data_IF_629875115477
#
_entry.id   IF_629875115477
#
_cell.length_a   1.000
_cell.length_b   1.000
_cell.length_c   1.000
_cell.angle_alpha   90.00
_cell.angle_beta   90.00
_cell.angle_gamma   90.00
#
_symmetry.space_group_name_H-M   'P 1'
#
loop_
_entity.id
_entity.type
_entity.pdbx_description
1 polymer ?
#
# COMPACT_ATOMS: atom_id res chain seq x y z
N UNK A 1 32.07 2.35 -36.47
CA UNK A 1 31.60 1.43 -36.18
C UNK A 1 32.65 0.00 -36.33
N UNK A 2 34.10 0.29 -35.80
CA UNK A 2 35.46 -0.35 -35.74
C UNK A 2 35.36 -1.68 -35.43
N UNK A 3 34.19 -1.88 -33.97
CA UNK A 3 34.59 -3.46 -33.80
C UNK A 3 33.58 -4.33 -34.31
N UNK A 4 33.31 -4.12 -35.34
CA UNK A 4 32.58 -5.51 -36.24
C UNK A 4 32.90 -5.93 -37.33
N UNK A 5 33.94 -5.33 -37.78
CA UNK A 5 34.32 -5.22 -39.16
C UNK A 5 33.82 -5.56 -40.58
N UNK A 6 32.84 -5.37 -40.15
CA UNK A 6 31.44 -4.98 -41.40
C UNK A 6 30.28 -6.52 -41.18
N UNK A 7 30.86 -6.75 -40.25
CA UNK A 7 29.04 -7.81 -39.50
C UNK A 7 28.23 -7.04 -39.34
N UNK A 8 26.91 -7.86 -39.20
CA UNK A 8 25.67 -7.02 -38.95
C UNK A 8 25.63 -6.67 -37.40
N UNK A 9 25.09 -5.52 -36.73
CA UNK A 9 24.92 -5.24 -35.56
C UNK A 9 23.95 -6.44 -34.79
N UNK A 10 24.05 -6.81 -34.18
CA UNK A 10 23.12 -7.48 -33.44
C UNK A 10 22.06 -6.24 -32.86
N UNK A 11 20.70 -7.35 -32.59
CA UNK A 11 19.59 -6.34 -32.35
C UNK A 11 19.75 -6.34 -30.89
N UNK A 12 19.27 -5.49 -29.94
CA UNK A 12 18.45 -5.64 -28.52
C UNK A 12 18.19 -6.75 -28.42
N UNK A 13 17.30 -7.53 -28.63
CA UNK A 13 16.84 -8.89 -27.87
C UNK A 13 17.87 -10.18 -28.27
N UNK A 14 19.17 -9.59 -29.17
CA UNK A 14 20.36 -10.70 -29.19
C UNK A 14 20.97 -10.70 -27.73
N UNK A 15 21.27 -8.74 -27.61
CA UNK A 15 22.20 -8.43 -26.92
C UNK A 15 21.45 -8.81 -25.04
N UNK A 16 20.06 -8.49 -25.27
CA UNK A 16 19.41 -8.93 -23.94
C UNK A 16 19.71 -10.67 -23.53
N UNK A 17 19.55 -11.47 -24.15
CA UNK A 17 19.68 -13.00 -24.13
C UNK A 17 21.15 -13.24 -23.89
N UNK A 18 21.70 -12.73 -24.57
CA UNK A 18 23.28 -12.41 -24.12
C UNK A 18 23.71 -12.49 -22.89
N UNK A 19 23.10 -11.12 -22.47
CA UNK A 19 23.11 -10.47 -21.11
C UNK A 19 22.64 -11.81 -19.71
N UNK A 20 21.28 -12.32 -20.38
CA UNK A 20 20.26 -12.89 -19.66
C UNK A 20 21.50 -14.01 -19.26
N UNK A 21 21.76 -14.72 -20.56
CA UNK A 21 22.25 -16.20 -20.22
C UNK A 21 23.80 -16.33 -19.87
N UNK A 22 24.18 -15.43 -20.76
CA UNK A 22 26.28 -15.64 -20.37
C UNK A 22 26.37 -14.50 -19.30
N UNK A 23 26.49 -13.41 -19.28
CA UNK A 23 27.06 -12.29 -19.05
C UNK A 23 26.44 -12.53 -17.30
N UNK A 24 25.53 -12.35 -16.62
CA UNK A 24 24.63 -12.19 -15.80
C UNK A 24 26.20 -13.73 -14.27
N UNK A 25 26.17 -14.26 -15.38
CA UNK A 25 26.74 -15.17 -14.14
C UNK A 25 28.25 -14.67 -14.04
N UNK A 26 29.35 -14.22 -14.92
CA UNK A 26 30.55 -13.76 -14.74
C UNK A 26 30.52 -12.19 -14.63
N UNK A 27 29.38 -11.35 -14.83
CA UNK A 27 29.75 -9.94 -14.54
C UNK A 27 30.29 -9.28 -13.46
N UNK A 28 29.94 -10.43 -12.17
CA UNK A 28 31.10 -9.92 -10.98
C UNK A 28 32.67 -10.29 -11.06
N UNK A 29 32.55 -11.27 -11.96
CA UNK A 29 34.23 -11.72 -11.79
C UNK A 29 34.99 -10.98 -12.87
N UNK A 30 33.95 -10.52 -13.87
CA UNK A 30 34.92 -9.82 -15.05
C UNK A 30 35.11 -8.41 -14.26
N UNK A 31 33.89 -7.77 -13.41
CA UNK A 31 34.53 -6.32 -12.90
C UNK A 31 35.43 -6.80 -11.87
N UNK A 32 35.55 -7.56 -10.88
CA UNK A 32 36.63 -8.14 -10.13
C UNK A 32 38.17 -7.75 -10.66
N UNK A 33 37.96 -8.98 -12.44
CA UNK A 33 39.24 -8.64 -12.89
C UNK A 33 40.04 -7.69 -13.94
N UNK A 34 38.74 -6.34 -13.89
CA UNK A 34 39.11 -5.57 -14.71
C UNK A 34 39.99 -4.61 -13.16
N UNK A 35 39.43 -4.59 -12.28
CA UNK A 35 39.65 -2.98 -11.05
C UNK A 35 40.81 -4.11 -10.82
N UNK A 36 41.18 -5.55 -10.56
CA UNK A 36 42.62 -5.62 -10.29
C UNK A 36 43.76 -5.53 -11.56
N UNK A 37 43.04 -5.32 -12.37
CA UNK A 37 44.10 -5.00 -13.61
C UNK A 37 44.38 -3.93 -13.58
N UNK A 38 42.91 -2.75 -13.46
CA UNK A 38 43.57 -0.93 -13.15
C UNK A 38 44.22 -0.43 -11.96
N UNK A 39 44.04 -1.95 -11.00
CA UNK A 39 44.97 -1.55 -9.70
C UNK A 39 46.45 -1.57 -10.00
N UNK A 40 46.32 -2.63 -10.75
CA UNK A 40 47.96 -3.06 -11.30
C UNK A 40 48.68 -2.12 -12.21
N UNK A 41 48.41 -1.51 -13.11
CA UNK A 41 48.12 -0.05 -14.01
C UNK A 41 48.55 0.64 -12.70
N UNK A 42 48.40 0.85 -12.10
CA UNK A 42 48.61 1.77 -11.24
C UNK A 42 47.34 3.07 -11.45
N UNK A 43 46.36 2.91 -12.48
CA UNK A 43 44.78 3.61 -12.65
C UNK A 43 43.76 4.42 -11.11
N UNK A 44 43.94 3.14 -10.18
CA UNK A 44 43.00 3.41 -9.16
C UNK A 44 43.82 3.36 -7.86
N UNK A 45 43.65 3.85 -6.99
CA UNK A 45 44.47 3.36 -5.79
C UNK A 45 44.13 2.46 -4.50
N UNK A 46 42.50 2.41 -4.90
CA UNK A 46 41.57 1.48 -4.33
C UNK A 46 41.68 1.97 -2.43
N UNK A 47 42.05 3.26 -2.20
CA UNK A 47 41.46 3.93 -1.02
C UNK A 47 40.28 4.77 -1.11
N UNK A 48 39.73 4.56 -2.14
CA UNK A 48 38.49 5.82 -2.29
C UNK A 48 37.56 5.13 -3.26
N UNK A 49 36.45 4.41 -2.92
CA UNK A 49 35.31 3.49 -3.30
C UNK A 49 34.13 5.16 -3.07
N UNK A 50 33.62 5.37 -5.22
CA UNK A 50 32.55 6.25 -5.01
C UNK A 50 31.12 5.15 -4.96
N UNK A 51 30.34 5.14 -4.30
CA UNK A 51 28.70 4.71 -4.59
C UNK A 51 27.88 5.33 -4.90
N UNK A 52 27.11 5.69 -6.23
CA UNK A 52 26.20 6.09 -6.31
C UNK A 52 25.24 5.40 -6.44
N UNK A 53 23.57 5.93 -6.36
CA UNK A 53 22.47 5.37 -6.33
C UNK A 53 21.71 5.74 -7.76
N UNK A 54 21.42 4.43 -8.30
CA UNK A 54 20.61 4.90 -9.75
C UNK A 54 19.02 4.45 -9.59
N UNK A 55 18.20 5.76 -9.31
CA UNK A 55 16.95 5.61 -9.32
C UNK A 55 16.61 4.21 -10.74
N UNK A 56 15.38 3.52 -10.33
CA UNK A 56 14.87 2.86 -10.90
C UNK A 56 13.58 3.30 -11.25
N UNK A 57 12.64 3.63 -12.30
CA UNK A 57 11.95 4.04 -12.47
C UNK A 57 10.64 3.15 -12.43
N UNK A 58 9.42 2.90 -11.91
CA UNK A 58 8.78 2.05 -11.38
C UNK A 58 7.55 2.29 -12.81
N UNK A 59 6.90 0.95 -13.05
CA UNK A 59 5.51 1.43 -13.86
C UNK A 59 4.45 2.02 -13.04
N UNK A 60 4.87 2.49 -11.96
CA UNK A 60 3.91 3.30 -11.13
C UNK A 60 3.14 4.66 -11.47
N UNK A 61 1.54 4.60 -11.64
CA UNK A 61 0.89 6.50 -11.89
C UNK A 61 1.52 7.10 -10.84
N UNK A 62 1.90 8.37 -11.50
CA UNK A 62 2.38 9.47 -10.19
C UNK A 62 1.41 9.58 -9.29
N UNK A 63 -0.13 9.95 -10.11
CA UNK A 63 -1.23 10.48 -9.50
C UNK A 63 -1.88 9.72 -8.24
N UNK A 64 -1.76 7.89 -8.30
CA UNK A 64 -1.93 7.17 -7.94
C UNK A 64 -1.41 7.10 -6.39
N UNK A 65 -0.39 7.93 -6.09
CA UNK A 65 0.33 7.01 -4.88
C UNK A 65 -1.04 7.84 -3.27
N UNK A 66 -0.55 7.01 -2.32
CA UNK A 66 -1.39 6.84 -1.06
C UNK A 66 -0.53 6.88 -0.13
N UNK A 67 -0.86 7.88 0.64
CA UNK A 67 0.59 8.26 1.70
C UNK A 67 -0.05 8.11 3.10
N UNK A 68 0.60 7.85 3.60
CA UNK A 68 1.10 7.76 5.03
C UNK A 68 -0.33 8.21 6.22
N UNK A 69 0.29 9.79 5.86
CA UNK A 69 -0.06 10.66 6.93
C UNK A 69 -1.67 11.33 6.23
N UNK A 70 -1.91 11.14 5.33
CA UNK A 70 -3.63 11.21 4.79
C UNK A 70 -4.15 10.34 5.78
N UNK A 71 -3.47 8.58 5.41
CA UNK A 71 -4.03 7.37 6.24
C UNK A 71 -4.69 7.92 7.43
N UNK A 72 -3.40 8.05 8.85
CA UNK A 72 -3.49 8.32 9.53
C UNK A 72 -4.55 9.42 9.92
N UNK A 73 -4.43 11.13 9.56
CA UNK A 73 -5.35 11.40 9.77
C UNK A 73 -6.90 11.08 8.96
N UNK A 74 -7.35 10.46 7.86
CA UNK A 74 -8.32 10.11 7.90
C UNK A 74 -9.18 9.33 8.69
N UNK A 75 -8.02 7.99 9.39
CA UNK A 75 -8.20 7.31 10.23
C UNK A 75 -8.69 7.43 11.79
N UNK A 76 -7.86 8.84 12.13
CA UNK A 76 -8.18 9.30 13.51
C UNK A 76 -9.46 10.00 13.33
N UNK A 77 -9.88 10.98 12.25
CA UNK A 77 -11.39 11.43 12.06
C UNK A 77 -12.08 10.11 11.82
N UNK A 78 -11.80 8.85 11.39
CA UNK A 78 -13.08 7.91 11.22
C UNK A 78 -13.40 7.01 12.91
N UNK A 79 -12.21 7.57 13.97
CA UNK A 79 -12.46 6.82 15.04
C UNK A 79 -13.08 7.56 15.99
N UNK A 80 -12.75 8.87 15.81
CA UNK A 80 -14.19 10.14 16.58
C UNK A 80 -15.38 9.79 15.65
N UNK A 81 -15.97 9.65 14.75
CA UNK A 81 -17.17 9.27 14.17
C UNK A 81 -17.42 8.21 15.14
N UNK A 82 -16.59 7.28 15.16
CA UNK A 82 -16.85 5.31 15.56
C UNK A 82 -17.08 6.12 17.10
N UNK A 83 -16.31 6.81 17.96
CA UNK A 83 -16.66 6.51 19.45
C UNK A 83 -18.49 7.44 19.36
N UNK A 84 -18.37 8.38 18.47
CA UNK A 84 -19.84 9.08 18.64
C UNK A 84 -20.98 8.41 18.68
N UNK A 85 -20.92 7.53 17.11
CA UNK A 85 -21.60 6.19 16.29
C UNK A 85 -21.82 5.06 17.76
N UNK A 86 -20.93 4.50 18.67
CA UNK A 86 -20.97 3.37 19.40
C UNK A 86 -22.34 4.12 20.46
N UNK A 87 -21.81 5.36 21.14
CA UNK A 87 -22.46 6.11 21.86
C UNK A 87 -24.04 5.94 21.91
N UNK A 88 -24.29 6.83 20.76
CA UNK A 88 -25.19 6.70 20.14
C UNK A 88 -26.57 5.87 19.78
N UNK A 89 -25.59 4.24 19.70
CA UNK A 89 -26.17 3.12 19.69
C UNK A 89 -26.37 2.63 21.06
N UNK A 90 -25.78 2.84 21.93
CA UNK A 90 -25.82 2.34 23.37
C UNK A 90 -27.29 3.44 23.88
N UNK A 91 -27.41 4.79 23.54
CA UNK A 91 -28.15 5.25 23.72
C UNK A 91 -29.51 4.89 23.10
N UNK A 92 -29.89 4.41 21.98
CA UNK A 92 -30.94 4.02 21.10
C UNK A 92 -30.71 2.89 21.18
N UNK A 93 -30.38 1.58 21.45
CA UNK A 93 -30.77 -0.14 21.56
C UNK A 93 -30.35 0.00 23.02
N UNK A 94 -29.55 0.30 24.25
CA UNK A 94 -29.62 0.02 25.06
C UNK A 94 -28.23 -0.63 25.12
N UNK A 95 -27.41 -0.94 24.43
CA UNK A 95 -26.17 -1.85 23.57
C UNK A 95 -24.89 -1.61 24.59
N UNK A 96 -25.04 -2.49 25.46
CA UNK A 96 -23.11 -2.04 26.33
C UNK A 96 -22.26 -2.33 25.40
N UNK A 97 -21.32 -1.24 24.81
CA UNK A 97 -19.75 -1.96 23.86
C UNK A 97 -18.75 -1.55 24.87
N UNK A 98 -17.89 -2.67 25.32
CA UNK A 98 -16.87 -2.49 25.77
C UNK A 98 -15.40 -2.43 25.26
N UNK A 99 -14.96 -1.56 24.78
CA UNK A 99 -14.13 -1.30 24.06
C UNK A 99 -12.52 -0.47 25.07
N UNK A 100 -11.03 -0.85 25.13
CA UNK A 100 -10.09 0.35 25.84
C UNK A 100 -9.96 1.46 24.82
N UNK A 101 -9.10 1.91 25.07
CA UNK A 101 -8.18 3.11 23.66
C UNK A 101 -9.13 3.67 22.66
N UNK A 102 -9.40 2.08 21.60
CA UNK A 102 -9.79 2.61 20.46
C UNK A 102 -10.52 1.34 19.68
N UNK A 103 -11.52 1.54 19.03
CA UNK A 103 -12.52 1.01 18.97
C UNK A 103 -12.18 -0.38 17.53
N UNK A 104 -11.67 -1.44 17.65
CA UNK A 104 -11.53 -2.10 16.92
C UNK A 104 -12.56 -3.20 15.74
N UNK A 105 -11.91 -3.44 14.86
CA UNK A 105 -12.75 -4.27 13.72
C UNK A 105 -13.67 -5.30 14.51
N UNK A 106 -13.03 -6.05 15.64
CA UNK A 106 -13.60 -7.21 16.39
C UNK A 106 -14.99 -6.66 17.28
N UNK A 107 -14.64 -5.47 18.02
CA UNK A 107 -15.84 -4.61 18.74
C UNK A 107 -17.14 -4.16 17.75
N UNK A 108 -16.64 -3.68 16.50
CA UNK A 108 -17.53 -3.24 15.70
C UNK A 108 -18.93 -4.43 14.78
N UNK A 109 -17.89 -5.71 15.11
CA UNK A 109 -18.86 -6.63 14.75
C UNK A 109 -19.16 -7.47 15.73
N UNK A 110 -19.31 -7.45 16.60
CA UNK A 110 -19.99 -8.03 17.89
C UNK A 110 -20.91 -7.11 18.01
N UNK A 111 -20.95 -5.42 18.02
CA UNK A 111 -22.01 -4.06 17.91
C UNK A 111 -23.16 -4.58 16.78
N UNK A 112 -22.40 -5.00 16.00
CA UNK A 112 -23.32 -5.60 14.42
C UNK A 112 -24.15 -6.93 14.88
N UNK A 113 -23.40 -7.75 15.60
CA UNK A 113 -24.19 -8.90 16.08
C UNK A 113 -25.42 -8.51 17.16
N UNK A 114 -25.11 -7.99 18.01
CA UNK A 114 -25.94 -7.14 18.98
C UNK A 114 -27.17 -6.45 18.02
N UNK A 115 -27.22 -5.67 17.36
CA UNK A 115 -28.15 -4.92 16.47
C UNK A 115 -28.84 -5.95 15.69
N UNK A 116 -28.22 -7.01 14.97
CA UNK A 116 -29.11 -7.90 14.61
C UNK A 116 -29.96 -9.23 15.55
N UNK A 117 -29.58 -9.00 16.52
CA UNK A 117 -30.51 -9.28 17.66
C UNK A 117 -31.55 -8.68 17.97
N UNK A 118 -31.86 -7.26 18.09
CA UNK A 118 -32.67 -6.18 18.10
C UNK A 118 -33.75 -6.28 16.82
N UNK A 119 -33.07 -6.12 15.87
CA UNK A 119 -33.90 -6.92 14.36
C UNK A 119 -34.66 -8.01 14.43
N UNK A 120 -33.80 -9.30 15.12
CA UNK A 120 -34.86 -10.21 14.99
C UNK A 120 -35.93 -10.17 16.33
N UNK A 121 -35.67 -9.72 17.54
CA UNK A 121 -36.41 -9.12 18.66
C UNK A 121 -37.59 -8.42 18.01
N UNK A 122 -37.80 -7.07 17.47
CA UNK A 122 -38.37 -6.56 17.53
C UNK A 122 -39.23 -6.83 16.27
N UNK A 123 -39.01 -8.01 15.57
CA UNK A 123 -39.81 -8.39 13.94
C UNK A 123 -39.51 -7.08 12.74
N UNK A 124 -38.41 -6.66 13.03
CA UNK A 124 -38.12 -5.34 11.94
C UNK A 124 -37.64 -6.03 10.45
N UNK A 125 -38.94 -5.97 9.27
CA UNK A 125 -37.94 -5.91 8.42
C UNK A 125 -37.97 -4.85 7.30
N UNK A 126 -36.62 -5.13 6.56
CA UNK A 126 -35.79 -4.22 6.44
C UNK A 126 -36.48 -3.67 4.87
N UNK A 127 -36.60 -2.73 4.30
CA UNK A 127 -37.05 -2.23 3.44
C UNK A 127 -36.10 -2.12 2.24
N UNK A 128 -36.18 -1.98 0.70
CA UNK A 128 -35.03 -1.73 -0.59
C UNK A 128 -36.02 -1.04 -0.89
N UNK A 129 -35.04 -0.36 -1.88
CA UNK A 129 -36.23 0.53 -3.24
C UNK A 129 -36.22 1.76 -2.95
N UNK A 130 -36.44 2.72 -4.00
CA UNK A 130 -36.21 4.29 -3.97
C UNK A 130 -38.06 4.80 -3.30
N UNK A 131 -37.35 5.73 -2.34
CA UNK A 131 -39.31 6.18 -1.73
C UNK A 131 -39.56 5.63 -0.30
N UNK A 132 -38.98 4.38 0.02
CA UNK A 132 -39.14 3.98 0.68
C UNK A 132 -38.52 4.28 2.02
N UNK A 133 -38.66 5.09 3.39
CA UNK A 133 -37.99 5.06 4.38
C UNK A 133 -37.81 4.11 5.49
N UNK A 134 -36.14 4.19 5.08
CA UNK A 134 -35.90 3.36 6.16
C UNK A 134 -35.66 3.28 8.22
N UNK A 135 -36.21 2.39 8.47
CA UNK A 135 -35.73 2.42 9.80
C UNK A 135 -34.60 2.81 10.38
N UNK A 136 -34.74 3.25 11.46
CA UNK A 136 -33.21 3.90 12.57
C UNK A 136 -32.50 2.77 12.12
N UNK A 137 -32.78 2.09 12.52
CA UNK A 137 -32.37 0.40 13.20
C UNK A 137 -31.20 0.13 11.79
N UNK A 138 -32.18 -0.08 10.44
CA UNK A 138 -31.84 -0.22 9.32
C UNK A 138 -30.32 0.76 9.25
N UNK A 139 -30.47 2.29 9.38
CA UNK A 139 -29.58 3.36 9.18
C UNK A 139 -28.38 2.89 9.79
N UNK A 140 -28.52 2.77 11.17
CA UNK A 140 -27.13 2.22 11.72
C UNK A 140 -26.57 1.06 11.44
N UNK A 141 -27.00 -0.35 11.02
CA UNK A 141 -26.63 -1.09 10.59
C UNK A 141 -25.99 -1.02 9.20
N UNK A 142 -26.72 -0.12 8.26
CA UNK A 142 -25.86 0.24 6.73
C UNK A 142 -24.81 1.33 7.43
N UNK A 143 -24.96 2.06 7.96
CA UNK A 143 -23.91 3.17 8.84
C UNK A 143 -22.79 2.21 9.25
N UNK A 144 -22.68 1.64 10.23
CA UNK A 144 -21.85 0.59 10.71
C UNK A 144 -20.91 -0.37 9.70
N UNK A 145 -21.78 -0.69 9.05
CA UNK A 145 -21.32 -1.86 7.33
C UNK A 145 -19.84 -0.72 6.74
N UNK A 146 -20.89 0.36 6.71
CA UNK A 146 -19.46 1.61 5.96
C UNK A 146 -18.57 1.48 6.00
N UNK A 147 -18.69 2.16 8.06
CA UNK A 147 -17.39 1.94 8.59
C UNK A 147 -16.32 1.11 9.30
N UNK A 148 -16.77 -0.23 8.89
CA UNK A 148 -16.30 -1.58 9.08
C UNK A 148 -15.41 -1.45 7.63
N UNK A 149 -15.57 -1.26 6.70
CA UNK A 149 -15.53 -1.29 5.02
C UNK A 149 -13.76 -0.34 5.40
N UNK A 150 -14.78 0.77 5.42
CA UNK A 150 -13.52 1.78 5.42
C UNK A 150 -12.37 1.84 6.70
N UNK A 151 -12.90 1.14 7.83
CA UNK A 151 -11.51 0.65 8.93
C UNK A 151 -10.63 -0.45 8.46
N UNK A 152 -11.47 -1.99 7.91
CA UNK A 152 -10.51 -2.50 7.16
C UNK A 152 -9.74 -1.98 5.83
N UNK A 153 -10.09 -1.05 5.15
CA UNK A 153 -9.38 -0.62 3.95
C UNK A 153 -8.36 0.06 4.05
N UNK A 154 -8.43 1.13 5.43
CA UNK A 154 -7.23 2.01 6.31
C UNK A 154 -6.44 0.86 6.76
N UNK A 155 -6.50 -0.02 7.59
CA UNK A 155 -6.00 -1.45 7.91
C UNK A 155 -4.79 -2.10 7.13
N UNK A 156 -5.95 -2.34 5.99
CA UNK A 156 -4.58 -2.79 4.49
C UNK A 156 -4.05 -2.05 4.33
N UNK A 157 -3.99 -0.66 4.28
CA UNK A 157 -3.65 0.44 3.43
C UNK A 157 -2.10 0.39 4.30
N UNK A 158 -2.71 0.79 6.01
CA UNK A 158 -1.55 0.81 6.36
C UNK A 158 -0.83 -0.80 6.56
N UNK A 159 -0.86 -1.76 6.40
CA UNK A 159 0.19 -3.17 6.53
C UNK A 159 1.23 -2.61 5.17
N UNK A 160 0.23 -2.41 4.06
CA UNK A 160 0.86 -2.41 2.77
C UNK A 160 1.82 -1.06 2.37
N UNK A 161 1.74 -0.60 3.29
CA UNK A 161 2.70 1.00 4.07
C UNK A 161 3.81 0.57 4.46
N UNK A 162 3.66 -0.80 5.40
CA UNK A 162 4.69 -0.68 6.33
C UNK A 162 5.57 0.51 6.92
N UNK A 163 6.47 0.79 6.91
CA UNK A 163 7.36 1.78 7.51
C UNK A 163 7.45 3.03 6.23
N UNK A 164 6.86 2.71 4.95
CA UNK A 164 7.19 3.68 3.80
C UNK A 164 6.13 4.62 4.04
N UNK A 165 6.84 5.94 3.81
CA UNK A 165 5.78 7.35 3.71
C UNK A 165 4.75 7.02 2.42
N UNK A 166 4.73 6.49 1.21
CA UNK A 166 3.97 6.28 0.19
C UNK A 166 4.22 5.10 -0.06
N UNK A 167 2.60 4.35 -1.17
CA UNK A 167 2.91 3.21 -1.76
C UNK A 167 2.14 3.68 -3.17
N UNK A 168 2.17 3.28 -4.56
CA UNK A 168 1.47 3.33 -5.36
C UNK A 168 0.52 2.37 -5.50
N UNK A 169 -0.80 3.13 -6.01
CA UNK A 169 -1.80 1.66 -5.87
C UNK A 169 -1.96 0.73 -7.27
N UNK A 170 -0.58 1.44 -8.67
CA UNK A 170 -0.44 0.47 -9.25
C UNK A 170 0.41 -0.68 -9.47
N UNK A 171 1.58 -0.38 -8.53
CA UNK A 171 2.83 -0.67 -8.11
C UNK A 171 2.89 -0.73 -6.46
N UNK A 172 2.41 -1.64 -5.68
CA UNK A 172 2.56 -1.62 -4.07
C UNK A 172 4.15 -1.65 -3.64
N UNK A 173 4.82 -1.83 -4.49
CA UNK A 173 5.94 -2.01 -4.05
C UNK A 173 6.75 -0.81 -4.52
N UNK A 174 6.25 0.37 -5.19
CA UNK A 174 6.59 1.68 -5.44
C UNK A 174 6.84 2.60 -4.03
N UNK A 175 7.82 3.38 -3.97
CA UNK A 175 7.48 4.26 -3.09
C UNK A 175 7.71 5.88 -3.84
N UNK A 176 6.93 6.90 -2.97
CA UNK A 176 7.05 7.94 -3.90
C UNK A 176 8.71 8.96 -3.54
N UNK A 177 9.36 9.08 -4.62
CA UNK A 177 10.72 9.66 -4.22
C UNK A 177 10.25 10.87 -5.24
N UNK A 178 10.78 11.94 -4.27
CA UNK A 178 11.22 13.15 -5.24
C UNK A 178 12.42 13.56 -5.55
N UNK A 179 12.84 14.14 -6.87
CA UNK A 179 14.12 14.36 -7.51
C UNK A 179 14.26 15.97 -6.83
N UNK A 180 15.63 16.24 -7.40
CA UNK A 180 16.08 17.88 -6.89
C UNK A 180 15.22 18.45 -8.32
N UNK A 181 14.89 17.68 -8.78
CA UNK A 181 14.88 19.15 -10.73
C UNK A 181 13.50 18.91 -10.86
N UNK A 182 12.84 18.08 -9.75
CA UNK A 182 11.13 18.23 -9.70
C UNK A 182 10.27 19.82 -8.89
#
# INVERSE_FOLDING_TARGET
MYLLEGMPAPDHATIARFISLHFSACAKVLLAQMSDLLYLLGEISGKTIFIDGTKIESAANKYTFVWKRAITKNQARLYTKLTSFVAECEELYGIRTVYHDQISIHTLKRLKKQLCRVKVQEGIVFVHGIGRRKTQLQKSLEQLDQYLEKLKEYTKKLYTLGDRNSYSKTDPDATFMRMKED
#
